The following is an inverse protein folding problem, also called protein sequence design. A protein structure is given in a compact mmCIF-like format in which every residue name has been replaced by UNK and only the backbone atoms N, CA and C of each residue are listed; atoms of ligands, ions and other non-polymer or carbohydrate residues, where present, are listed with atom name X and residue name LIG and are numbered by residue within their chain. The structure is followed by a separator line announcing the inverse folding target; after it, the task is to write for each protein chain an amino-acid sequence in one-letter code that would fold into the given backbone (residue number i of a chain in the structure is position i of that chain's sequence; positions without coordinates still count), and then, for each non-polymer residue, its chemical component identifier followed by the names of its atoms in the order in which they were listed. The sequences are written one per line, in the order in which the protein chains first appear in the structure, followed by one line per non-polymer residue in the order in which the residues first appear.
data_IF_111007017098
#
_entry.id   IF_111007017098
#
_cell.length_a   1.000
_cell.length_b   1.000
_cell.length_c   1.000
_cell.angle_alpha   90.00
_cell.angle_beta   90.00
_cell.angle_gamma   90.00
#
_symmetry.space_group_name_H-M   'P 1'
#
loop_
_entity.id
_entity.type
_entity.pdbx_description
1 polymer ?
#
# COMPACT_ATOMS: atom_id res chain seq x y z
N UNK A 1 -33.17 -54.23 -43.28
CA UNK A 1 -33.31 -53.89 -41.99
C UNK A 1 -31.98 -53.48 -41.65
N UNK A 2 -31.85 -51.89 -41.58
CA UNK A 2 -30.54 -51.55 -41.14
C UNK A 2 -30.86 -51.31 -39.70
N UNK A 3 -29.60 -51.29 -38.97
CA UNK A 3 -29.07 -50.91 -37.45
C UNK A 3 -28.71 -49.80 -37.30
N UNK A 4 -29.21 -48.79 -37.28
CA UNK A 4 -27.89 -47.61 -36.86
C UNK A 4 -27.40 -47.63 -35.76
N UNK A 5 -26.18 -47.75 -35.45
CA UNK A 5 -25.36 -47.41 -34.37
C UNK A 5 -24.82 -46.53 -33.75
N UNK A 6 -25.32 -45.59 -32.96
CA UNK A 6 -25.39 -44.44 -32.20
C UNK A 6 -24.08 -44.17 -31.13
N UNK A 7 -23.44 -43.55 -32.02
CA UNK A 7 -21.64 -43.46 -31.55
C UNK A 7 -22.30 -42.62 -30.73
N UNK A 8 -21.94 -42.41 -29.07
CA UNK A 8 -22.20 -41.34 -28.07
C UNK A 8 -21.08 -40.70 -28.31
N UNK A 9 -20.41 -39.88 -28.74
CA UNK A 9 -18.96 -39.29 -28.18
C UNK A 9 -19.12 -38.70 -26.85
N UNK A 10 -18.89 -38.88 -25.89
CA UNK A 10 -18.60 -37.86 -24.43
C UNK A 10 -17.35 -37.62 -24.14
N UNK A 11 -17.79 -36.31 -24.78
CA UNK A 11 -16.84 -35.11 -24.90
C UNK A 11 -16.52 -34.77 -23.54
N UNK A 12 -15.39 -35.35 -23.45
CA UNK A 12 -14.70 -34.92 -21.62
C UNK A 12 -14.00 -33.66 -21.70
N UNK A 13 -14.87 -32.44 -21.89
CA UNK A 13 -14.41 -31.13 -21.38
C UNK A 13 -13.33 -30.94 -19.66
N UNK A 14 -12.13 -30.80 -20.47
CA UNK A 14 -11.03 -30.51 -19.30
C UNK A 14 -10.83 -29.28 -19.61
N UNK A 15 -11.54 -29.32 -18.25
CA UNK A 15 -11.52 -27.50 -17.55
C UNK A 15 -10.16 -27.41 -17.23
N UNK A 16 -9.26 -27.19 -18.22
CA UNK A 16 -7.69 -26.32 -17.58
C UNK A 16 -7.90 -25.35 -16.54
N UNK A 17 -7.34 -26.09 -15.37
CA UNK A 17 -7.40 -24.79 -14.27
C UNK A 17 -5.93 -24.33 -14.84
N UNK A 18 -6.22 -23.37 -15.15
CA UNK A 18 -4.95 -22.33 -15.98
C UNK A 18 -5.19 -21.55 -14.27
N UNK A 19 -4.33 -22.25 -13.06
CA UNK A 19 -4.38 -21.53 -12.02
C UNK A 19 -3.24 -20.66 -12.55
N UNK A 20 -3.28 -19.54 -12.34
CA UNK A 20 -2.26 -18.26 -12.73
C UNK A 20 -0.95 -18.34 -12.04
N UNK A 21 -0.07 -19.41 -12.33
CA UNK A 21 1.12 -19.81 -11.37
C UNK A 21 1.89 -18.22 -11.33
N UNK A 22 1.54 -18.07 -10.01
CA UNK A 22 2.01 -16.76 -9.50
C UNK A 22 3.57 -16.60 -9.41
N UNK A 23 3.82 -16.16 -10.34
CA UNK A 23 5.48 -16.44 -10.32
C UNK A 23 6.20 -15.78 -8.97
N UNK A 24 6.84 -16.54 -8.68
CA UNK A 24 7.89 -16.49 -7.61
C UNK A 24 8.37 -15.15 -7.40
N UNK A 25 8.99 -14.33 -7.02
CA UNK A 25 9.79 -12.95 -7.15
C UNK A 25 10.67 -13.62 -7.49
N UNK A 26 11.23 -12.81 -8.73
CA UNK A 26 12.50 -13.37 -8.68
C UNK A 26 14.12 -13.25 -7.75
N UNK A 27 13.63 -12.86 -6.62
CA UNK A 27 14.41 -12.63 -5.17
C UNK A 27 14.35 -13.41 -4.29
N UNK A 28 13.04 -13.84 -4.02
CA UNK A 28 12.36 -14.42 -2.97
C UNK A 28 11.90 -13.50 -1.79
N UNK A 29 11.23 -12.08 -2.75
CA UNK A 29 11.22 -11.03 -1.36
C UNK A 29 9.37 -11.20 -1.57
N UNK A 30 8.90 -11.28 0.14
CA UNK A 30 7.58 -11.49 -0.01
C UNK A 30 7.23 -10.24 0.44
N UNK A 31 7.75 -9.78 1.52
CA UNK A 31 6.65 -8.18 1.64
C UNK A 31 8.22 -6.74 1.98
N UNK A 32 7.09 -6.00 1.67
CA UNK A 32 7.77 -4.55 1.71
C UNK A 32 6.70 -3.75 3.52
N UNK A 33 7.95 -3.67 3.76
CA UNK A 33 7.39 -2.93 5.32
C UNK A 33 7.73 -1.46 5.42
N UNK A 34 7.10 -0.58 5.73
CA UNK A 34 7.42 0.85 5.74
C UNK A 34 6.84 1.68 7.45
N UNK A 35 7.85 2.10 7.44
CA UNK A 35 7.71 2.59 8.96
C UNK A 35 8.07 4.09 9.02
N UNK A 36 6.84 5.03 9.05
CA UNK A 36 7.09 6.30 9.54
C UNK A 36 7.95 7.03 10.71
N UNK A 37 8.30 5.61 11.84
CA UNK A 37 8.97 6.21 12.84
C UNK A 37 10.62 6.44 12.13
N UNK A 38 10.71 5.34 11.70
CA UNK A 38 12.78 5.22 11.06
C UNK A 38 12.86 5.58 9.76
N UNK A 39 11.28 6.21 9.30
CA UNK A 39 11.75 6.99 7.59
C UNK A 39 12.18 5.40 7.14
N UNK A 40 11.71 4.44 7.04
CA UNK A 40 12.45 3.48 5.96
C UNK A 40 11.43 2.57 5.31
N UNK A 41 12.01 2.01 3.83
CA UNK A 41 11.23 1.14 3.95
C UNK A 41 12.04 -0.40 3.40
N UNK A 42 11.62 -1.03 4.29
CA UNK A 42 12.27 -2.84 4.20
C UNK A 42 11.98 -3.62 3.37
N UNK A 43 12.79 -4.56 2.78
CA UNK A 43 11.93 -5.82 1.81
C UNK A 43 12.45 -6.70 2.54
N UNK A 44 11.75 -7.97 3.02
CA UNK A 44 11.74 -9.30 3.48
C UNK A 44 11.17 -10.73 2.47
N UNK A 45 12.12 -11.65 3.10
CA UNK A 45 11.99 -12.83 2.11
C UNK A 45 10.75 -13.37 3.18
N UNK A 46 10.25 -14.86 2.85
CA UNK A 46 9.54 -15.93 2.88
C UNK A 46 9.75 -16.77 4.76
N UNK A 47 11.14 -16.43 4.93
CA UNK A 47 11.40 -16.74 5.94
C UNK A 47 11.61 -15.09 7.02
N UNK A 48 11.58 -14.27 6.84
CA UNK A 48 11.86 -12.70 7.63
C UNK A 48 12.88 -12.43 7.67
N UNK A 49 13.63 -13.00 6.30
CA UNK A 49 15.45 -12.09 6.40
C UNK A 49 15.06 -11.09 6.21
N UNK A 50 15.64 -9.76 5.89
CA UNK A 50 15.75 -9.10 5.71
C UNK A 50 16.44 -8.70 4.13
N UNK A 51 16.12 -8.77 3.53
CA UNK A 51 16.81 -8.48 2.19
C UNK A 51 17.62 -7.42 1.80
N UNK A 52 17.12 -5.76 2.03
CA UNK A 52 16.89 -4.33 1.09
C UNK A 52 16.38 -3.67 2.57
N UNK A 53 17.05 -1.95 2.64
CA UNK A 53 16.41 -1.40 3.48
C UNK A 53 17.11 0.04 2.54
N UNK A 54 16.14 0.62 2.65
CA UNK A 54 16.33 2.03 1.89
C UNK A 54 15.49 3.07 2.99
N UNK A 55 16.15 4.58 2.66
CA UNK A 55 15.49 5.97 3.30
C UNK A 55 14.58 6.04 2.63
N UNK A 56 13.38 6.80 3.45
CA UNK A 56 12.00 7.38 2.36
C UNK A 56 12.03 8.53 3.08
N UNK A 57 10.81 9.18 2.18
CA UNK A 57 10.41 10.57 2.90
C UNK A 57 8.62 10.12 2.64
N UNK A 58 8.11 10.55 3.08
CA UNK A 58 6.31 10.17 3.71
C UNK A 58 5.43 11.14 4.12
N UNK A 59 4.28 11.01 3.90
CA UNK A 59 3.56 12.30 4.28
C UNK A 59 4.31 13.85 5.17
N UNK A 60 3.71 14.98 4.78
CA UNK A 60 4.10 16.03 5.53
C UNK A 60 3.08 16.02 6.39
N UNK A 61 1.99 15.45 6.47
CA UNK A 61 0.96 15.49 7.99
C UNK A 61 1.19 14.27 9.21
N UNK A 62 0.79 14.42 10.40
CA UNK A 62 1.06 13.21 10.96
C UNK A 62 -0.25 12.77 10.87
N UNK A 63 -0.17 11.33 11.30
CA UNK A 63 -1.79 10.93 11.28
C UNK A 63 -1.75 9.62 10.11
N UNK A 64 -3.11 8.47 10.23
CA UNK A 64 -3.45 7.99 9.23
C UNK A 64 -3.83 8.71 8.24
N UNK A 65 -4.11 8.86 7.16
CA UNK A 65 -4.70 9.01 5.85
C UNK A 65 -6.21 9.22 6.14
N UNK A 66 -6.91 10.28 6.05
CA UNK A 66 -8.51 10.10 6.29
C UNK A 66 -9.18 10.56 5.07
N UNK A 67 -8.78 11.37 3.75
CA UNK A 67 -9.15 11.91 3.34
C UNK A 67 -8.19 13.07 2.14
N UNK A 68 -8.54 12.85 -0.07
CA UNK A 68 -7.67 13.42 -0.56
C UNK A 68 -6.64 14.83 0.05
N UNK A 69 -6.02 14.74 -0.24
CA UNK A 69 -5.66 16.45 -0.01
C UNK A 69 -5.03 16.81 1.66
N UNK A 70 -4.97 15.49 2.40
CA UNK A 70 -4.57 15.80 4.11
C UNK A 70 -3.28 15.93 4.15
N UNK A 71 -2.40 15.25 2.77
CA UNK A 71 -1.08 14.99 3.05
C UNK A 71 -0.23 14.24 3.89
N UNK A 72 -1.08 13.15 4.56
CA UNK A 72 -1.04 11.98 4.92
C UNK A 72 -0.99 10.54 4.31
N UNK A 73 0.16 9.74 4.64
CA UNK A 73 0.72 8.37 4.62
C UNK A 73 -0.45 7.89 4.98
N UNK A 74 -1.01 6.81 4.37
CA UNK A 74 -2.35 5.86 5.01
C UNK A 74 -1.15 4.85 5.59
N UNK A 75 -2.05 4.16 7.03
CA UNK A 75 -1.25 2.72 7.43
C UNK A 75 -2.31 1.73 7.42
N UNK A 76 -1.49 0.51 7.53
CA UNK A 76 -1.87 -0.54 7.67
C UNK A 76 -1.95 -1.64 5.81
N UNK A 77 -2.39 -2.50 6.02
CA UNK A 77 -1.84 -3.75 4.73
C UNK A 77 -2.40 -3.09 3.79
N UNK A 78 -1.57 -3.07 2.71
CA UNK A 78 -1.78 -2.72 1.28
C UNK A 78 -0.86 -3.40 0.00
N UNK A 79 -0.94 -3.64 -0.89
CA UNK A 79 -0.58 -4.44 -1.73
C UNK A 79 0.34 -3.71 -3.26
N UNK A 80 0.76 -4.43 -3.55
CA UNK A 80 1.71 -3.39 -4.82
C UNK A 80 0.35 -3.72 -6.17
N UNK A 81 -0.23 -2.84 -6.82
CA UNK A 81 -1.23 -3.01 -7.60
C UNK A 81 -1.05 -2.52 -9.43
N UNK A 82 0.00 -1.52 -9.29
CA UNK A 82 0.57 -1.56 -10.59
C UNK A 82 2.20 -1.16 -10.65
N UNK A 83 3.21 -1.11 -11.45
CA UNK A 83 4.48 -0.72 -11.37
C UNK A 83 4.22 0.31 -13.06
N UNK A 84 4.16 1.42 -13.18
CA UNK A 84 4.29 2.13 -14.11
C UNK A 84 5.77 3.01 -14.07
N UNK A 85 5.46 3.06 -15.92
CA UNK A 85 7.15 3.99 -15.96
C UNK A 85 6.65 5.96 -15.67
N UNK A 86 7.11 6.11 -14.74
CA UNK A 86 6.63 7.49 -14.53
C UNK A 86 7.46 8.68 -15.01
N UNK A 87 9.11 8.41 -15.84
CA UNK A 87 10.30 9.47 -16.55
C UNK A 87 9.47 10.49 -17.27
N UNK A 88 8.09 10.48 -17.71
CA UNK A 88 7.79 11.40 -18.90
C UNK A 88 6.32 12.49 -17.56
N UNK A 89 6.37 11.72 -16.72
CA UNK A 89 5.19 12.23 -15.27
C UNK A 89 5.78 13.52 -14.59
N UNK A 90 5.35 14.83 -14.97
CA UNK A 90 5.07 15.96 -14.52
C UNK A 90 4.13 16.50 -12.94
N UNK A 91 4.04 17.01 -12.09
CA UNK A 91 3.60 17.54 -10.98
C UNK A 91 3.52 19.17 -10.43
N UNK A 92 2.61 19.82 -10.20
CA UNK A 92 2.89 20.73 -9.51
C UNK A 92 2.47 20.81 -7.93
N UNK A 93 3.26 21.30 -7.07
CA UNK A 93 3.53 20.90 -6.18
C UNK A 93 2.65 22.07 -5.14
N UNK A 94 2.14 23.05 -5.69
CA UNK A 94 1.82 24.03 -5.55
C UNK A 94 2.43 25.03 -4.78
N UNK A 95 3.94 25.04 -5.07
CA UNK A 95 5.01 26.20 -4.01
C UNK A 95 5.16 27.11 -5.30
N UNK A 96 4.36 27.61 -5.69
CA UNK A 96 4.65 28.24 -6.93
C UNK A 96 5.83 28.46 -8.24
N UNK A 97 6.29 27.01 -8.19
CA UNK A 97 7.35 26.94 -9.35
C UNK A 97 6.75 25.97 -10.35
N UNK A 98 5.66 25.51 -10.43
CA UNK A 98 4.63 25.39 -11.68
C UNK A 98 5.11 23.51 -11.55
N UNK A 99 4.80 23.53 -12.48
CA UNK A 99 5.18 21.65 -13.01
C UNK A 99 6.36 21.17 -12.82
N UNK A 100 6.42 20.07 -12.59
CA UNK A 100 8.38 19.98 -12.21
C UNK A 100 8.65 18.31 -12.83
N UNK A 101 8.77 18.36 -14.43
CA UNK A 101 9.27 17.17 -15.27
C UNK A 101 10.16 16.42 -14.14
N UNK A 102 9.54 14.73 -14.06
CA UNK A 102 10.67 13.54 -13.34
C UNK A 102 10.07 14.14 -11.82
N UNK A 103 9.09 14.31 -11.40
CA UNK A 103 8.76 14.32 -10.46
C UNK A 103 8.91 13.44 -9.23
N UNK A 104 8.73 12.35 -9.96
CA UNK A 104 8.30 10.71 -9.22
C UNK A 104 9.51 9.88 -9.84
N UNK A 105 10.69 10.60 -10.50
CA UNK A 105 11.88 9.62 -10.79
C UNK A 105 11.12 8.70 -11.91
N UNK A 106 12.05 7.39 -12.00
CA UNK A 106 11.87 6.73 -13.38
C UNK A 106 10.61 5.70 -13.38
N UNK A 107 9.98 5.35 -11.46
CA UNK A 107 9.09 4.52 -11.97
C UNK A 107 8.06 4.68 -10.49
N UNK A 108 6.86 4.90 -10.88
CA UNK A 108 5.29 4.55 -9.66
C UNK A 108 5.25 3.30 -9.51
N UNK A 109 5.29 3.26 -8.09
CA UNK A 109 4.77 1.83 -7.92
C UNK A 109 3.50 2.30 -7.14
N UNK A 110 2.38 1.57 -7.55
CA UNK A 110 1.17 2.01 -7.30
C UNK A 110 0.46 1.02 -6.56
N UNK A 111 0.35 1.50 -5.26
CA UNK A 111 -0.33 0.54 -4.31
C UNK A 111 -1.98 0.91 -4.22
N UNK A 112 -2.52 -0.64 -3.94
CA UNK A 112 -3.93 -0.94 -3.85
C UNK A 112 -4.38 -0.15 -2.28
N UNK A 113 -5.14 0.57 -2.51
CA UNK A 113 -5.44 1.52 -0.75
C UNK A 113 -6.72 1.69 -0.76
N UNK A 114 -7.47 0.69 -0.43
CA UNK A 114 -8.91 1.31 -0.46
C UNK A 114 -8.98 2.67 0.56
N UNK A 115 -10.38 2.88 0.14
CA UNK A 115 -10.94 3.88 0.41
C UNK A 115 -9.65 5.75 -0.12
N UNK A 116 -8.17 4.95 -0.51
CA UNK A 116 -7.85 6.30 -1.29
C UNK A 116 -7.20 5.86 -2.21
N UNK A 117 -6.92 6.92 -3.44
CA UNK A 117 -6.38 7.09 -3.95
C UNK A 117 -5.41 7.63 -4.63
N UNK A 118 -4.21 7.39 -5.74
CA UNK A 118 -3.09 7.60 -6.03
C UNK A 118 -1.90 7.74 -4.65
N UNK A 119 -2.03 6.78 -3.69
CA UNK A 119 -0.89 6.40 -2.82
C UNK A 119 -0.16 5.77 -4.00
N UNK A 120 1.46 5.65 -3.83
CA UNK A 120 2.21 4.74 -4.07
C UNK A 120 3.47 5.05 -3.49
N UNK A 121 4.49 4.32 -4.27
CA UNK A 121 6.03 4.95 -3.96
C UNK A 121 6.98 5.10 -5.02
N UNK A 122 7.56 6.39 -5.19
CA UNK A 122 8.22 6.66 -6.44
C UNK A 122 9.62 7.30 -6.04
N UNK A 123 10.48 7.60 -6.69
CA UNK A 123 11.11 8.40 -7.06
C UNK A 123 11.19 9.93 -6.81
N UNK A 124 11.93 10.67 -6.92
CA UNK A 124 12.10 12.18 -6.41
C UNK A 124 13.04 13.06 -7.56
N UNK A 125 12.53 14.37 -7.64
CA UNK A 125 13.17 15.02 -7.97
C UNK A 125 14.37 16.34 -6.73
N UNK A 126 14.12 15.72 -5.48
CA UNK A 126 14.28 16.19 -4.43
C UNK A 126 14.96 15.13 -3.49
N UNK A 127 16.15 14.71 -3.39
CA UNK A 127 16.99 14.05 -2.94
C UNK A 127 17.27 14.51 -1.29
N UNK A 128 17.28 15.86 -1.40
CA UNK A 128 17.43 16.28 0.03
C UNK A 128 16.13 16.18 1.59
N UNK A 129 14.84 15.94 0.29
CA UNK A 129 13.81 15.44 1.39
C UNK A 129 13.96 14.00 1.79
N UNK A 130 14.83 13.02 1.56
CA UNK A 130 14.86 12.11 1.75
C UNK A 130 14.88 11.91 3.35
N UNK A 131 14.50 10.99 3.94
CA UNK A 131 14.68 10.92 5.77
C UNK A 131 13.55 12.04 6.21
N UNK A 132 12.86 12.61 5.66
CA UNK A 132 11.89 13.60 6.07
C UNK A 132 10.49 13.46 5.84
N UNK A 133 9.58 14.35 6.50
CA UNK A 133 8.24 14.37 5.82
C UNK A 133 7.80 15.28 5.44
N UNK A 134 7.57 15.25 3.95
CA UNK A 134 7.84 16.47 2.96
C UNK A 134 6.75 15.97 1.95
N UNK A 135 5.80 14.81 1.70
CA UNK A 135 5.94 13.97 0.82
C UNK A 135 3.70 14.92 0.78
N UNK A 136 3.05 14.44 -0.42
CA UNK A 136 1.26 14.29 -0.14
C UNK A 136 0.91 13.61 0.34
N UNK A 137 1.26 12.25 0.62
CA UNK A 137 1.14 11.16 1.41
C UNK A 137 1.67 10.21 0.47
N UNK A 138 2.19 10.21 -0.37
CA UNK A 138 3.18 8.69 -1.51
C UNK A 138 4.46 8.76 -0.04
N UNK A 139 4.92 7.33 -0.38
CA UNK A 139 6.31 6.91 -0.12
C UNK A 139 7.68 7.19 -1.42
N UNK A 140 8.37 8.16 -1.04
CA UNK A 140 9.23 8.79 -2.01
C UNK A 140 10.59 7.92 -1.50
N UNK A 141 11.49 7.70 -2.49
CA UNK A 141 13.01 7.27 -2.14
C UNK A 141 13.90 8.02 -3.17
N UNK A 142 15.34 7.72 -2.80
CA UNK A 142 16.20 8.05 -3.88
C UNK A 142 15.76 7.34 -5.20
N UNK A 143 16.49 7.79 -6.29
CA UNK A 143 16.02 7.25 -7.90
C UNK A 143 16.64 6.40 -8.07
N UNK A 144 17.79 5.65 -7.34
CA UNK A 144 18.95 4.65 -7.46
C UNK A 144 18.41 3.47 -6.58
N UNK A 145 17.94 3.82 -5.39
CA UNK A 145 16.82 2.66 -4.19
C UNK A 145 15.23 2.35 -5.54
N UNK A 146 14.96 3.36 -5.90
CA UNK A 146 13.72 3.09 -6.80
C UNK A 146 14.05 2.02 -7.67
N UNK A 147 15.04 2.12 -8.25
CA UNK A 147 15.82 1.41 -9.67
C UNK A 147 15.55 0.05 -9.30
N UNK A 148 16.59 -0.04 -7.81
CA UNK A 148 17.00 -1.25 -7.08
C UNK A 148 16.03 -1.78 -6.67
N UNK A 149 14.84 -1.53 -6.27
CA UNK A 149 13.51 -1.77 -5.62
C UNK A 149 13.03 -2.48 -6.49
N UNK A 150 12.37 -1.92 -7.47
CA UNK A 150 11.60 -2.14 -8.91
C UNK A 150 12.26 -3.54 -9.81
N UNK A 151 13.83 -3.38 -9.75
CA UNK A 151 14.21 -4.26 -10.83
C UNK A 151 14.72 -5.72 -9.88
N UNK A 152 15.16 -6.01 -8.43
CA UNK A 152 15.23 -6.85 -7.99
C UNK A 152 13.67 -7.54 -6.94
N UNK A 153 13.13 -6.91 -6.81
CA UNK A 153 11.83 -6.74 -5.58
C UNK A 153 10.46 -7.34 -5.55
N UNK A 154 9.94 -6.33 -6.42
CA UNK A 154 8.72 -5.70 -7.04
C UNK A 154 8.12 -6.47 -7.78
N UNK A 155 6.63 -7.32 -7.21
CA UNK A 155 5.85 -8.04 -8.34
C UNK A 155 4.51 -7.27 -8.14
N UNK A 156 3.50 -7.33 -8.88
CA UNK A 156 2.42 -7.18 -8.78
C UNK A 156 1.77 -8.35 -7.39
N UNK A 157 0.74 -7.51 -7.11
CA UNK A 157 0.00 -8.46 -5.53
C UNK A 157 1.19 -8.32 -4.69
N UNK A 158 2.52 -8.03 -4.52
CA UNK A 158 2.94 -8.15 -3.17
C UNK A 158 2.59 -7.52 -2.14
N UNK A 159 2.44 -8.31 -1.24
CA UNK A 159 2.24 -7.32 0.36
C UNK A 159 3.09 -6.01 0.55
N UNK A 160 2.03 -5.34 1.24
CA UNK A 160 2.94 -3.53 1.32
C UNK A 160 2.43 -3.04 2.97
N UNK A 161 3.35 -3.20 3.95
CA UNK A 161 2.72 -2.79 5.29
C UNK A 161 3.42 -1.10 5.77
N UNK A 162 2.22 -0.62 5.87
CA UNK A 162 2.52 0.50 6.40
C UNK A 162 2.09 0.86 7.81
N UNK A 163 3.42 0.97 8.53
CA UNK A 163 3.49 0.98 10.48
C UNK A 163 3.37 2.48 10.76
N UNK A 164 2.41 2.69 11.61
CA UNK A 164 1.94 3.89 12.50
C UNK A 164 3.27 4.32 13.02
N UNK A 165 3.73 5.63 13.35
CA UNK A 165 5.11 6.05 13.75
C UNK A 165 4.19 6.51 15.17
N UNK A 166 5.35 6.34 16.53
CA UNK A 166 4.64 7.17 17.82
C UNK A 166 3.91 8.41 18.01
N UNK A 167 4.81 9.88 16.86
CA UNK A 167 4.01 11.03 16.56
C UNK A 167 2.86 10.68 15.96
N UNK A 168 2.28 9.66 14.86
CA UNK A 168 1.34 9.38 14.01
C UNK A 168 0.14 9.23 15.47
N UNK A 169 0.23 7.99 16.15
CA UNK A 169 -0.37 7.49 17.31
C UNK A 169 -0.69 8.66 18.09
N UNK A 170 -0.29 9.34 18.54
CA UNK A 170 -0.54 11.02 19.60
C UNK A 170 -1.44 11.57 19.04
N UNK A 171 -1.53 11.47 17.39
CA UNK A 171 -3.06 12.01 17.39
C UNK A 171 -4.32 12.03 17.61
N UNK A 172 -4.89 12.53 18.29
CA UNK A 172 -6.27 12.15 18.71
C UNK A 172 -7.34 11.28 17.27
N UNK A 173 -7.23 9.95 17.69
CA UNK A 173 -8.29 9.77 16.89
C UNK A 173 -9.62 9.93 17.14
N UNK A 174 -10.35 10.99 16.36
CA UNK A 174 -11.77 11.26 16.80
C UNK A 174 -12.52 10.29 16.20
N UNK A 175 -12.97 9.25 17.10
CA UNK A 175 -14.14 8.55 17.29
C UNK A 175 -15.17 9.65 16.74
N UNK A 176 -16.28 9.29 15.35
CA UNK A 176 -17.16 9.76 15.15
C UNK A 176 -18.14 9.95 16.07
N UNK A 177 -18.97 11.08 16.52
CA UNK A 177 -19.69 11.49 17.75
C UNK A 177 -21.01 10.38 17.67
N UNK A 178 -21.11 9.30 17.64
CA UNK A 178 -21.87 8.04 17.83
C UNK A 178 -21.98 7.53 18.96
N UNK A 179 -20.91 7.29 20.62
CA UNK A 179 -20.63 7.20 21.18
C UNK A 179 -21.41 8.11 22.05
N UNK A 180 -22.32 9.09 21.73
CA UNK A 180 -23.00 10.01 22.48
C UNK A 180 -24.38 9.16 22.81
N UNK A 181 -25.21 8.31 21.93
CA UNK A 181 -26.54 8.18 22.10
C UNK A 181 -26.65 6.56 22.69
N UNK A 182 -25.40 6.26 23.09
CA UNK A 182 -26.05 5.15 24.08
C UNK A 182 -26.92 4.96 25.05
N UNK A 183 -27.92 4.42 25.28
CA UNK A 183 -28.98 4.81 26.52
C UNK A 183 -28.46 4.13 27.53
N UNK A 184 -28.29 5.38 28.92
CA UNK A 184 -27.46 4.67 29.98
C UNK A 184 -28.67 3.57 30.43
N UNK A 185 -27.92 2.47 30.56
CA UNK A 185 -28.56 1.18 31.29
C UNK A 185 -28.73 1.59 32.93
N UNK A 186 -29.73 1.96 33.47
CA UNK A 186 -30.26 2.32 34.76
C UNK A 186 -30.11 0.39 35.27
N UNK A 187 -28.80 0.54 36.09
CA UNK A 187 -29.17 -0.44 37.31
C UNK A 187 -30.22 -0.95 38.10
N UNK A 188 -31.03 -1.28 37.45
CA UNK A 188 -32.29 -1.52 38.60
C UNK A 188 -31.69 -2.66 39.79
N UNK A 189 -32.03 -2.04 40.90
CA UNK A 189 -31.55 -2.71 42.32
C UNK A 189 -32.14 -3.60 42.14
N UNK A 190 -31.96 -5.17 42.56
CA UNK A 190 -32.90 -6.18 42.91
C UNK A 190 -33.57 -6.24 44.34
N UNK A 191 -34.84 -5.89 44.52
CA UNK A 191 -35.86 -5.95 45.72
C UNK A 191 -35.27 -7.44 46.21
N UNK A 192 -34.73 -7.02 48.24
CA UNK A 192 -35.09 -8.07 48.57
C UNK A 192 -36.33 -8.79 48.99
N UNK A 193 -37.03 -10.01 48.82
CA UNK A 193 -38.05 -10.59 49.70
C UNK A 193 -37.78 -10.82 51.46
N UNK A 194 -38.83 -9.92 51.44
CA UNK A 194 -39.44 -10.54 53.44
C UNK A 194 -39.28 -11.84 53.65
#
# INVERSE_FOLDING_TARGET
MTTILHILILSVLFFSSDALAQQAPPSGAALIAISKESMTLAVYDFNSRLLAVYPIACGRALGNKEKPGDMKTPEGLFSVQQVQDARAWTHDFGDGKGEIKGAYGSHFIRLKTPGHRGIGIHGTHDPASIGTRATEGCIRLNNSDLLELVKKYVYIGMPVVIITSEADSAVPCRLPDAAKTAPRLTSGSPARPN
#
